data_IF_365475036427
#
_entry.id   IF_365475036427
#
_cell.length_a   1.000
_cell.length_b   1.000
_cell.length_c   1.000
_cell.angle_alpha   90.00
_cell.angle_beta   90.00
_cell.angle_gamma   90.00
#
_symmetry.space_group_name_H-M   'P 1'
#
loop_
_entity.id
_entity.type
_entity.pdbx_description
1 polymer ?
#
# COMPACT_ATOMS: atom_id res chain seq x y z
N UNK A 1 -30.10 8.70 -19.06
CA UNK A 1 -28.52 8.54 -19.72
C UNK A 1 -28.75 8.72 -21.39
N UNK A 2 -28.69 9.03 -21.97
CA UNK A 2 -28.25 9.23 -23.57
C UNK A 2 -28.05 8.14 -23.93
N UNK A 3 -28.62 7.38 -25.15
CA UNK A 3 -28.35 6.31 -25.76
C UNK A 3 -27.40 6.27 -25.87
N UNK A 4 -26.63 7.07 -26.70
CA UNK A 4 -25.21 6.90 -27.01
C UNK A 4 -23.60 6.80 -25.57
N UNK A 5 -24.44 7.91 -24.91
CA UNK A 5 -23.60 7.83 -23.32
C UNK A 5 -23.73 6.18 -22.55
N UNK A 6 -24.38 5.83 -22.84
CA UNK A 6 -24.72 4.03 -22.81
C UNK A 6 -23.72 3.26 -23.25
N UNK A 7 -23.96 3.42 -24.52
CA UNK A 7 -23.20 2.66 -25.61
C UNK A 7 -21.16 2.67 -25.25
N UNK A 8 -21.06 4.52 -24.75
CA UNK A 8 -19.50 4.24 -24.47
C UNK A 8 -19.54 3.97 -22.85
N UNK A 9 -20.68 3.46 -21.83
CA UNK A 9 -20.05 3.38 -20.82
C UNK A 9 -19.67 1.47 -20.86
N UNK A 10 -20.35 0.66 -21.77
CA UNK A 10 -20.61 -0.67 -21.76
C UNK A 10 -19.04 -1.15 -22.64
N UNK A 11 -19.04 -0.49 -23.82
CA UNK A 11 -17.78 -1.11 -24.13
C UNK A 11 -16.47 -0.41 -23.67
N UNK A 12 -16.46 0.96 -22.52
CA UNK A 12 -15.59 1.22 -22.05
C UNK A 12 -15.32 0.20 -20.93
N UNK A 13 -16.45 0.08 -20.31
CA UNK A 13 -16.41 -1.03 -19.13
C UNK A 13 -15.98 -2.16 -19.02
N UNK A 14 -16.51 -2.79 -20.67
CA UNK A 14 -16.20 -4.36 -20.87
C UNK A 14 -14.29 -4.16 -21.33
N UNK A 15 -13.83 -3.24 -21.83
CA UNK A 15 -12.70 -3.11 -22.16
C UNK A 15 -11.21 -3.03 -20.80
N UNK A 16 -12.00 -1.86 -19.82
CA UNK A 16 -11.36 -1.65 -18.78
C UNK A 16 -11.29 -3.50 -17.66
N UNK A 17 -12.74 -4.16 -17.82
CA UNK A 17 -12.66 -5.38 -17.27
C UNK A 17 -11.49 -6.08 -17.34
N UNK A 18 -11.48 -6.61 -18.84
CA UNK A 18 -10.70 -7.23 -19.48
C UNK A 18 -9.53 -7.37 -19.41
N UNK A 19 -8.67 -5.86 -19.72
CA UNK A 19 -7.51 -5.79 -19.55
C UNK A 19 -6.96 -5.87 -17.96
N UNK A 20 -8.48 -5.66 -16.80
CA UNK A 20 -7.65 -5.57 -15.72
C UNK A 20 -7.74 -7.18 -15.49
N UNK A 21 -8.55 -7.77 -15.87
CA UNK A 21 -8.98 -9.50 -15.72
C UNK A 21 -7.26 -9.91 -16.05
N UNK A 22 -7.00 -9.92 -17.46
CA UNK A 22 -5.58 -9.92 -18.04
C UNK A 22 -4.22 -9.40 -17.02
N UNK A 23 -4.50 -8.57 -16.80
CA UNK A 23 -3.25 -8.01 -15.49
C UNK A 23 -3.54 -8.69 -14.55
N UNK A 24 -4.31 -8.46 -13.50
CA UNK A 24 -4.78 -9.52 -12.29
C UNK A 24 -4.45 -11.39 -12.88
N UNK A 25 -4.53 -11.75 -13.58
CA UNK A 25 -4.01 -13.44 -13.90
C UNK A 25 -2.33 -13.21 -14.03
N UNK A 26 -1.80 -12.14 -14.47
CA UNK A 26 -0.42 -11.93 -14.72
C UNK A 26 -0.04 -11.45 -13.52
N UNK A 27 0.03 -11.12 -12.45
CA UNK A 27 0.38 -10.62 -11.75
C UNK A 27 -0.17 -11.67 -10.31
N UNK A 28 -1.08 -12.80 -10.36
CA UNK A 28 -1.45 -13.53 -9.76
C UNK A 28 -0.71 -14.81 -9.47
N UNK A 29 -0.08 -14.87 -11.06
CA UNK A 29 0.82 -16.15 -11.81
C UNK A 29 2.27 -15.80 -10.96
N UNK A 30 2.78 -14.42 -11.42
CA UNK A 30 3.90 -14.23 -10.72
C UNK A 30 4.26 -14.55 -9.25
N UNK A 31 2.77 -13.96 -8.45
CA UNK A 31 2.67 -14.52 -7.12
C UNK A 31 3.00 -15.88 -6.70
N UNK A 32 2.27 -16.66 -7.33
CA UNK A 32 2.17 -18.26 -7.27
C UNK A 32 3.94 -18.83 -7.39
N UNK A 33 4.34 -17.83 -8.66
CA UNK A 33 5.79 -18.38 -8.51
C UNK A 33 6.95 -18.06 -7.21
N UNK A 34 6.48 -16.71 -6.72
CA UNK A 34 7.52 -16.23 -5.35
C UNK A 34 6.90 -17.46 -4.41
N UNK A 35 5.42 -17.60 -4.50
CA UNK A 35 5.52 -18.18 -3.03
C UNK A 35 5.89 -20.35 -3.47
N UNK A 36 6.43 -20.47 -4.23
CA UNK A 36 6.79 -22.08 -4.77
C UNK A 36 7.82 -22.05 -3.97
N UNK A 37 8.78 -20.90 -3.28
CA UNK A 37 10.11 -20.72 -2.81
C UNK A 37 9.61 -21.11 -0.78
N UNK A 38 8.38 -21.25 -0.81
CA UNK A 38 8.11 -21.36 0.80
C UNK A 38 7.17 -22.07 0.94
N UNK A 39 7.15 -23.23 -0.33
CA UNK A 39 6.24 -24.35 -0.43
C UNK A 39 7.15 -25.73 0.41
N UNK A 40 6.36 -26.57 1.26
CA UNK A 40 6.51 -27.19 2.30
C UNK A 40 7.28 -26.85 3.10
N UNK A 41 7.41 -25.62 3.91
CA UNK A 41 8.03 -24.90 4.99
C UNK A 41 6.95 -25.06 5.95
N UNK A 42 7.12 -26.03 7.05
CA UNK A 42 6.12 -26.19 8.36
C UNK A 42 5.15 -26.84 7.58
N UNK A 43 4.03 -26.29 7.68
CA UNK A 43 2.76 -26.55 7.39
C UNK A 43 1.90 -25.86 5.89
N UNK A 44 3.23 -25.60 4.92
CA UNK A 44 2.15 -24.73 3.85
C UNK A 44 2.57 -25.38 3.13
N UNK A 45 1.50 -26.20 2.83
CA UNK A 45 0.80 -26.80 1.32
C UNK A 45 0.45 -25.99 0.24
N UNK A 46 0.07 -26.92 -1.31
CA UNK A 46 -0.51 -26.29 -2.47
C UNK A 46 -1.71 -25.41 -2.05
N UNK A 47 -2.38 -25.92 -1.00
CA UNK A 47 -3.96 -24.91 -0.86
C UNK A 47 -3.70 -23.58 0.19
N UNK A 48 -3.20 -23.63 0.76
CA UNK A 48 -2.11 -22.50 1.28
C UNK A 48 -1.95 -21.53 0.44
N UNK A 49 -0.96 -21.92 -0.50
CA UNK A 49 -0.31 -21.42 -1.12
C UNK A 49 -1.76 -20.37 -2.30
N UNK A 50 -2.30 -21.43 -2.75
CA UNK A 50 -3.51 -20.73 -4.09
C UNK A 50 -4.86 -19.71 -3.14
N UNK A 51 -4.75 -20.11 -1.71
CA UNK A 51 -5.74 -19.39 -0.50
C UNK A 51 -4.81 -18.14 -0.63
N UNK A 52 -3.74 -17.78 -0.56
CA UNK A 52 -2.93 -16.88 -0.33
C UNK A 52 -2.94 -15.99 -1.41
N UNK A 53 -2.80 -16.38 -2.45
CA UNK A 53 -2.55 -15.90 -3.68
C UNK A 53 -3.65 -15.38 -4.16
N UNK A 54 -5.36 -16.11 -3.95
CA UNK A 54 -6.60 -15.39 -4.19
C UNK A 54 -7.03 -13.87 -2.92
N UNK A 55 -6.07 -14.14 -1.51
CA UNK A 55 -6.27 -13.10 -0.95
C UNK A 55 -5.23 -12.03 -1.41
N UNK A 56 -4.48 -12.01 -2.20
CA UNK A 56 -3.66 -10.91 -2.66
C UNK A 56 -4.00 -10.15 -4.14
N UNK A 57 -5.22 -10.73 -4.42
CA UNK A 57 -5.84 -10.31 -5.92
C UNK A 57 -6.31 -8.98 -5.65
N UNK A 58 -7.84 -8.46 -3.87
CA UNK A 58 -7.61 -7.31 -4.01
C UNK A 58 -6.51 -6.08 -4.01
N UNK A 59 -5.54 -6.54 -3.77
CA UNK A 59 -4.18 -5.60 -3.22
C UNK A 59 -3.98 -5.22 -5.02
N UNK A 60 -3.79 -6.73 -5.78
CA UNK A 60 -3.26 -6.25 -7.08
C UNK A 60 -4.55 -5.56 -8.18
N UNK A 61 -5.75 -5.84 -7.46
CA UNK A 61 -6.61 -4.50 -8.18
C UNK A 61 -6.42 -3.32 -7.76
N UNK A 62 -6.09 -2.94 -6.82
CA UNK A 62 -5.99 -1.67 -6.15
C UNK A 62 -4.75 -1.28 -7.22
N UNK A 63 -3.72 -2.08 -7.13
CA UNK A 63 -2.51 -1.74 -7.74
C UNK A 63 -2.97 -1.45 -9.38
N UNK A 64 -3.82 -2.34 -10.08
CA UNK A 64 -3.63 -2.30 -11.60
C UNK A 64 -4.63 -1.29 -12.07
N UNK A 65 -5.24 -0.85 -11.51
CA UNK A 65 -7.13 -0.20 -12.28
C UNK A 65 -6.82 0.96 -12.66
N UNK A 66 -5.94 1.71 -12.09
CA UNK A 66 -5.15 2.91 -13.30
C UNK A 66 -4.95 2.61 -14.56
N UNK A 67 -3.99 1.56 -14.62
CA UNK A 67 -3.46 1.43 -15.72
C UNK A 67 -4.15 0.29 -16.56
N UNK A 68 -4.92 0.09 -16.32
CA UNK A 68 -6.43 -1.26 -17.07
C UNK A 68 -7.46 0.26 -17.56
N UNK A 69 -7.63 1.06 -16.84
CA UNK A 69 -8.51 1.96 -16.94
C UNK A 69 -7.75 3.10 -18.53
N UNK A 70 -6.21 3.29 -18.16
CA UNK A 70 -5.83 3.62 -19.38
C UNK A 70 -5.79 2.76 -20.83
N UNK A 71 -5.46 1.57 -20.34
CA UNK A 71 -5.46 0.45 -21.52
C UNK A 71 -6.37 -0.08 -22.34
N UNK A 72 -7.74 0.26 -21.02
CA UNK A 72 -8.86 -0.35 -21.55
C UNK A 72 -9.74 0.94 -22.31
N UNK A 73 -9.73 2.01 -21.65
CA UNK A 73 -9.91 3.26 -22.37
C UNK A 73 -9.26 3.48 -24.04
N UNK A 74 -7.98 3.93 -24.44
CA UNK A 74 -7.08 3.60 -25.39
C UNK A 74 -7.88 2.44 -26.35
N UNK A 75 -8.04 1.38 -26.17
CA UNK A 75 -8.77 0.04 -26.67
C UNK A 75 -10.06 0.91 -27.11
N UNK A 76 -10.93 1.06 -26.25
CA UNK A 76 -12.20 1.66 -26.65
C UNK A 76 -12.02 2.92 -27.56
N UNK A 77 -11.67 3.77 -27.43
CA UNK A 77 -11.74 4.98 -28.06
C UNK A 77 -10.62 5.15 -29.91
N UNK A 78 -9.66 3.17 -29.34
CA UNK A 78 -9.22 3.37 -30.29
C UNK A 78 -10.63 2.45 -31.71
N UNK A 79 -11.46 1.55 -30.78
CA UNK A 79 -12.12 1.21 -31.42
C UNK A 79 -13.73 2.41 -32.44
N UNK A 80 -13.78 3.15 -31.43
CA UNK A 80 -14.69 4.41 -31.78
C UNK A 80 -14.05 4.83 -32.77
N UNK A 81 -12.69 5.02 -33.04
CA UNK A 81 -12.17 5.63 -33.90
C UNK A 81 -11.90 5.04 -35.09
N UNK A 82 -11.80 3.75 -35.08
CA UNK A 82 -11.89 2.91 -36.67
C UNK A 82 -13.15 2.72 -37.01
N UNK A 83 -14.05 2.52 -36.41
CA UNK A 83 -15.32 2.33 -36.77
C UNK A 83 -16.16 3.79 -37.29
N UNK A 84 -15.34 5.05 -37.36
CA UNK A 84 -15.78 6.55 -37.65
C UNK A 84 -16.49 6.91 -36.75
N UNK A 85 -17.32 6.53 -35.69
CA UNK A 85 -17.89 6.75 -34.80
C UNK A 85 -17.37 8.73 -34.22
N UNK A 86 -16.14 8.07 -33.58
CA UNK A 86 -15.72 9.86 -33.16
C UNK A 86 -15.68 10.73 -34.48
N UNK A 87 -15.94 10.79 -35.71
CA UNK A 87 -15.88 11.47 -36.72
C UNK A 87 -17.43 12.07 -36.75
N UNK A 88 -18.20 11.22 -36.62
CA UNK A 88 -19.88 11.04 -37.47
C UNK A 88 -20.00 12.13 -35.74
N UNK A 89 -19.86 11.51 -34.57
CA UNK A 89 -20.10 12.73 -33.85
C UNK A 89 -19.71 14.30 -33.17
N UNK A 90 -18.72 14.17 -33.81
CA UNK A 90 -17.53 15.42 -34.12
C UNK A 90 -18.59 16.56 -35.16
N UNK A 91 -18.72 15.69 -36.27
CA UNK A 91 -19.29 16.32 -37.43
C UNK A 91 -20.71 16.43 -37.12
N UNK A 92 -21.44 16.20 -36.11
CA UNK A 92 -22.87 15.93 -35.99
C UNK A 92 -22.71 17.56 -34.54
N UNK A 93 -21.98 18.10 -34.03
CA UNK A 93 -21.79 19.48 -33.25
C UNK A 93 -21.52 19.38 -32.09
N UNK A 94 -21.28 17.98 -31.47
CA UNK A 94 -20.29 17.74 -30.06
C UNK A 94 -19.00 17.52 -30.18
N UNK A 95 -18.72 18.85 -28.97
CA UNK A 95 -17.12 18.87 -28.94
C UNK A 95 -16.31 17.90 -28.16
N UNK A 96 -14.97 17.80 -28.58
CA UNK A 96 -14.39 16.36 -27.73
C UNK A 96 -14.93 16.91 -26.35
N UNK A 97 -14.81 17.89 -25.79
CA UNK A 97 -15.31 18.25 -23.82
C UNK A 97 -16.40 17.69 -23.37
N UNK A 98 -17.12 17.30 -24.41
CA UNK A 98 -18.72 17.08 -24.18
C UNK A 98 -18.49 15.30 -24.16
N UNK A 99 -17.83 14.65 -25.49
CA UNK A 99 -17.22 13.41 -25.31
C UNK A 99 -16.21 13.06 -23.94
N UNK A 100 -15.77 14.16 -23.81
CA UNK A 100 -14.96 13.89 -22.61
C UNK A 100 -14.92 13.68 -21.54
N UNK A 101 -16.25 14.73 -21.24
CA UNK A 101 -17.41 14.44 -19.95
C UNK A 101 -17.96 13.54 -19.97
N UNK A 102 -18.17 12.72 -20.45
CA UNK A 102 -18.87 11.01 -20.59
C UNK A 102 -18.35 10.26 -20.44
N UNK A 103 -17.05 10.40 -20.56
CA UNK A 103 -15.74 9.34 -20.49
C UNK A 103 -15.09 10.10 -18.82
N UNK A 104 -14.54 10.63 -18.62
CA UNK A 104 -14.76 10.75 -17.05
C UNK A 104 -15.40 10.80 -16.18
N UNK A 105 -16.80 10.26 -16.02
CA UNK A 105 -17.53 9.90 -15.22
C UNK A 105 -17.32 8.41 -15.42
N UNK A 106 -16.85 7.81 -16.17
CA UNK A 106 -16.28 6.35 -15.62
C UNK A 106 -15.16 6.26 -15.30
N UNK A 107 -14.03 7.33 -15.62
CA UNK A 107 -12.94 7.37 -14.70
C UNK A 107 -13.23 7.82 -12.90
N UNK A 108 -14.59 8.59 -12.78
CA UNK A 108 -14.36 8.67 -11.33
C UNK A 108 -15.59 7.09 -11.02
N UNK A 109 -16.12 6.20 -11.76
CA UNK A 109 -16.66 5.25 -11.47
C UNK A 109 -15.67 4.76 -10.71
N UNK A 110 -14.57 4.26 -11.79
CA UNK A 110 -13.47 3.76 -11.66
C UNK A 110 -12.79 3.94 -10.31
N UNK A 111 -12.13 5.34 -10.16
CA UNK A 111 -11.73 6.29 -8.61
C UNK A 111 -12.26 5.54 -7.49
N UNK A 112 -13.89 5.74 -7.39
CA UNK A 112 -14.42 5.39 -6.37
C UNK A 112 -14.21 3.47 -6.08
N UNK A 113 -14.56 3.18 -6.90
CA UNK A 113 -14.28 1.13 -7.02
C UNK A 113 -12.52 1.31 -6.42
N UNK A 114 -11.79 1.79 -6.81
CA UNK A 114 -10.43 2.03 -6.08
C UNK A 114 -10.26 2.33 -4.77
N UNK A 115 -10.41 3.54 -4.74
CA UNK A 115 -11.02 3.91 -3.12
C UNK A 115 -11.87 2.66 -2.29
N UNK A 116 -12.91 2.26 -2.26
CA UNK A 116 -13.27 1.19 -1.90
C UNK A 116 -12.73 0.14 -1.44
N UNK A 117 -12.33 -0.42 -2.58
CA UNK A 117 -12.09 -1.79 -2.47
C UNK A 117 -10.22 -1.55 -2.01
N UNK A 118 -9.14 -0.22 -2.21
CA UNK A 118 -7.91 -0.05 -1.07
C UNK A 118 -8.65 0.02 -0.05
N UNK A 119 -9.61 0.75 0.74
CA UNK A 119 -9.73 0.80 1.83
C UNK A 119 -10.71 -0.02 2.43
N UNK A 120 -11.45 -0.83 2.04
CA UNK A 120 -12.39 -1.94 2.66
C UNK A 120 -11.79 -3.04 2.67
N UNK A 121 -10.89 -3.81 1.38
CA UNK A 121 -11.32 -5.14 1.05
C UNK A 121 -9.74 -5.38 1.08
N UNK A 122 -8.84 -4.66 0.65
CA UNK A 122 -7.51 -4.61 0.91
C UNK A 122 -6.75 -4.94 1.64
N UNK A 123 -7.07 -4.16 2.76
CA UNK A 123 -6.55 -4.32 4.44
C UNK A 123 -6.94 -5.45 4.88
N UNK A 124 -8.09 -5.76 4.83
CA UNK A 124 -8.51 -7.08 5.47
C UNK A 124 -7.67 -8.33 5.28
N UNK A 125 -7.68 -8.36 3.20
CA UNK A 125 -7.60 -9.56 2.68
C UNK A 125 -6.02 -10.03 2.90
N UNK A 126 -5.25 -8.85 2.80
CA UNK A 126 -3.78 -8.80 2.76
C UNK A 126 -3.52 -8.96 4.60
N UNK A 127 -4.11 -8.79 5.27
CA UNK A 127 -3.94 -8.96 7.03
C UNK A 127 -4.02 -10.37 6.72
N UNK A 128 -5.32 -11.17 6.44
CA UNK A 128 -5.82 -12.35 6.61
C UNK A 128 -4.55 -13.63 5.51
N UNK A 129 -4.26 -12.71 4.20
CA UNK A 129 -3.33 -13.54 3.37
C UNK A 129 -1.51 -13.52 4.24
N UNK A 130 -1.03 -12.59 4.93
CA UNK A 130 0.30 -12.30 5.78
C UNK A 130 -0.26 -13.78 7.27
N UNK A 131 -1.38 -13.52 7.78
CA UNK A 131 -1.45 -14.35 9.07
C UNK A 131 -1.68 -15.95 8.20
N UNK A 132 -2.13 -16.14 7.74
CA UNK A 132 -2.46 -17.41 6.90
C UNK A 132 -0.70 -18.30 6.29
N UNK A 133 0.04 -17.12 6.05
CA UNK A 133 0.94 -17.61 5.58
C UNK A 133 2.45 -18.00 6.70
N UNK A 134 2.60 -16.75 7.67
CA UNK A 134 3.30 -16.93 9.25
C UNK A 134 2.39 -17.72 10.17
N UNK A 135 1.53 -18.35 9.61
CA UNK A 135 0.83 -19.32 10.96
C UNK A 135 1.15 -20.87 10.42
N UNK A 136 1.52 -20.59 9.03
CA UNK A 136 1.73 -22.24 8.17
C UNK A 136 3.17 -22.68 7.70
N UNK A 137 3.65 -21.60 7.71
CA UNK A 137 5.07 -21.52 7.27
C UNK A 137 5.82 -21.53 8.91
N UNK A 138 5.22 -21.67 9.46
CA UNK A 138 5.98 -21.68 11.30
C UNK A 138 6.93 -20.31 11.26
N UNK A 139 7.03 -19.23 10.31
CA UNK A 139 7.70 -18.66 10.35
C UNK A 139 7.29 -17.32 12.01
N UNK A 140 8.46 -16.44 11.97
CA UNK A 140 8.08 -15.29 13.15
C UNK A 140 7.64 -14.23 12.53
N UNK A 141 7.23 -13.04 12.76
CA UNK A 141 6.56 -12.00 12.28
C UNK A 141 8.05 -11.16 12.13
N UNK A 142 9.29 -11.07 12.85
CA UNK A 142 10.40 -10.67 13.37
C UNK A 142 11.49 -11.23 12.37
N UNK A 143 11.12 -12.08 11.70
CA UNK A 143 11.77 -13.01 10.75
C UNK A 143 13.10 -11.49 9.22
N UNK A 144 11.79 -10.73 9.63
CA UNK A 144 12.61 -9.60 7.94
C UNK A 144 13.39 -8.69 9.12
N UNK A 145 13.36 -8.71 10.28
CA UNK A 145 14.03 -7.69 10.94
C UNK A 145 15.58 -8.80 11.94
N UNK A 146 16.36 -9.10 10.99
CA UNK A 146 17.86 -9.67 11.73
C UNK A 146 18.06 -9.42 13.12
N UNK A 147 17.91 -7.67 13.71
CA UNK A 147 18.22 -7.49 15.29
C UNK A 147 16.82 -7.39 16.08
N UNK A 148 15.34 -8.03 15.62
CA UNK A 148 14.63 -7.95 15.84
C UNK A 148 13.44 -7.20 16.07
N UNK A 149 12.22 -6.81 16.54
CA UNK A 149 11.58 -5.42 16.65
C UNK A 149 11.72 -4.47 17.61
N UNK A 150 12.61 -3.41 17.09
CA UNK A 150 12.38 -2.13 18.18
C UNK A 150 11.62 -1.36 18.10
N UNK A 151 11.28 -0.83 19.28
CA UNK A 151 10.04 0.20 19.29
C UNK A 151 10.32 1.14 20.60
N UNK A 152 10.26 2.19 20.26
CA UNK A 152 10.18 3.47 21.41
C UNK A 152 8.63 3.57 22.39
N UNK A 153 9.00 3.29 23.53
CA UNK A 153 7.55 3.59 24.21
C UNK A 153 8.22 4.24 25.69
N UNK A 154 7.70 5.60 25.55
CA UNK A 154 7.99 6.68 26.12
C UNK A 154 9.48 7.12 26.29
N UNK A 155 9.87 6.52 27.45
CA UNK A 155 11.40 6.94 27.87
C UNK A 155 12.17 5.14 27.83
N UNK A 156 11.63 4.38 27.23
CA UNK A 156 11.60 2.88 27.45
C UNK A 156 12.24 2.53 26.04
N UNK A 157 13.28 1.72 25.35
CA UNK A 157 13.27 1.54 23.85
C UNK A 157 13.23 -0.15 24.51
N UNK A 158 11.96 -0.85 23.23
CA UNK A 158 11.41 -2.20 23.68
C UNK A 158 12.14 -2.69 22.30
N UNK A 159 12.99 -3.76 22.64
CA UNK A 159 13.33 -4.65 21.53
C UNK A 159 12.69 -6.19 21.72
N UNK A 160 11.98 -6.64 20.53
CA UNK A 160 11.17 -7.90 20.71
C UNK A 160 11.78 -9.08 19.69
N UNK A 161 12.25 -9.95 20.18
CA UNK A 161 12.92 -11.05 19.20
C UNK A 161 11.94 -11.81 18.10
N UNK A 162 10.56 -12.14 18.62
CA UNK A 162 10.00 -12.96 17.96
C UNK A 162 8.34 -11.94 18.28
N UNK A 163 7.60 -11.98 17.27
CA UNK A 163 6.16 -11.68 17.58
C UNK A 163 5.31 -12.93 16.66
N UNK A 164 4.45 -13.29 17.50
CA UNK A 164 3.96 -14.88 17.27
C UNK A 164 2.75 -14.18 16.53
N UNK A 165 1.63 -14.98 15.60
CA UNK A 165 0.64 -14.56 14.83
C UNK A 165 -0.60 -13.96 15.70
N UNK A 166 -0.55 -14.84 16.98
CA UNK A 166 -1.51 -14.69 17.81
C UNK A 166 -1.30 -13.06 18.74
N UNK A 167 -0.16 -12.49 18.47
CA UNK A 167 -0.07 -11.31 18.88
C UNK A 167 0.68 -11.56 20.27
N UNK A 168 0.85 -12.42 20.75
CA UNK A 168 2.07 -12.88 21.93
C UNK A 168 3.42 -12.51 21.60
N UNK A 169 4.13 -12.13 22.50
CA UNK A 169 5.75 -11.57 22.21
C UNK A 169 6.73 -12.84 22.48
N UNK A 170 7.87 -12.93 22.06
CA UNK A 170 9.10 -13.99 22.58
C UNK A 170 9.98 -12.95 22.39
N UNK A 171 11.07 -13.45 23.51
CA UNK A 171 12.45 -12.93 23.58
C UNK A 171 12.46 -11.03 23.84
N UNK A 172 11.90 -10.74 24.44
CA UNK A 172 11.77 -8.93 25.22
C UNK A 172 12.63 -8.45 25.79
N UNK A 173 13.24 -7.39 25.47
CA UNK A 173 14.64 -6.86 26.42
C UNK A 173 13.64 -4.91 26.33
N UNK A 174 13.49 -4.71 27.33
CA UNK A 174 12.88 -3.82 27.91
C UNK A 174 14.07 -2.84 28.75
N UNK A 175 14.40 -1.75 27.62
CA UNK A 175 15.87 -1.06 28.45
C UNK A 175 14.91 0.19 28.90
N UNK A 176 14.78 0.91 30.30
CA UNK A 176 14.31 2.03 30.30
C UNK A 176 15.60 3.11 31.12
N UNK A 177 15.21 4.70 30.87
CA UNK A 177 16.22 5.10 30.53
C UNK A 177 15.46 6.48 31.78
N UNK A 178 16.65 6.70 32.53
CA UNK A 178 15.90 8.31 33.50
C UNK A 178 15.91 8.95 32.80
N UNK A 179 15.67 10.39 33.69
CA UNK A 179 15.43 11.84 32.69
C UNK A 179 15.98 12.41 32.14
N UNK A 180 17.55 12.13 32.55
CA UNK A 180 19.16 12.39 32.53
C UNK A 180 20.09 10.85 30.99
N UNK A 181 18.56 10.42 30.46
CA UNK A 181 19.30 9.88 29.72
C UNK A 181 20.10 8.68 30.28
N UNK A 182 20.21 8.38 31.49
CA UNK A 182 21.37 7.22 31.38
C UNK A 182 19.93 6.04 31.72
N UNK A 183 20.76 5.09 31.36
CA UNK A 183 19.91 3.32 31.48
C UNK A 183 19.99 3.08 32.94
N UNK A 184 18.36 3.36 33.67
CA UNK A 184 17.93 2.75 34.72
C UNK A 184 18.01 1.38 35.02
N UNK A 185 17.23 0.53 33.68
CA UNK A 185 16.62 -1.15 34.29
C UNK A 185 17.26 -1.81 32.49
N UNK A 186 16.97 -2.51 33.13
CA UNK A 186 17.11 -3.55 31.54
C UNK A 186 16.73 -4.70 32.23
N UNK A 187 15.26 -5.16 31.27
CA UNK A 187 14.32 -6.41 31.79
C UNK A 187 14.22 -6.94 30.24
N UNK A 188 14.65 -8.39 30.75
CA UNK A 188 14.30 -9.52 29.84
C UNK A 188 13.12 -10.22 30.40
N UNK A 189 12.20 -10.88 29.16
CA UNK A 189 11.61 -11.60 29.53
C UNK A 189 11.31 -12.86 28.21
N UNK A 190 10.78 -13.81 28.47
CA UNK A 190 11.05 -14.69 28.13
C UNK A 190 9.37 -14.94 26.83
N UNK A 191 8.68 -14.64 27.66
CA UNK A 191 7.34 -14.17 27.06
C UNK A 191 6.12 -13.32 27.25
N UNK A 192 5.60 -12.44 26.64
CA UNK A 192 4.56 -11.30 26.99
C UNK A 192 3.39 -11.77 25.98
N UNK A 193 2.09 -11.80 27.23
CA UNK A 193 0.58 -12.26 26.60
C UNK A 193 -0.04 -10.80 27.05
N UNK A 194 -0.74 -10.11 26.24
CA UNK A 194 -1.57 -8.57 26.35
C UNK A 194 -2.78 -9.37 27.02
N UNK A 195 -3.17 -8.45 28.11
CA UNK A 195 -4.83 -9.43 28.76
C UNK A 195 -4.66 -8.01 29.81
N UNK A 196 -5.98 -7.78 29.60
CA UNK A 196 -6.80 -6.45 30.29
C UNK A 196 -5.76 -5.17 30.54
N UNK A 197 -5.59 -4.33 28.79
CA UNK A 197 -4.91 -3.62 28.49
C UNK A 197 -3.41 -3.32 29.47
N UNK A 198 -2.70 -4.66 29.44
CA UNK A 198 -1.43 -4.83 30.06
C UNK A 198 -0.79 -5.77 29.85
N UNK A 199 1.25 -6.04 29.40
CA UNK A 199 1.82 -6.85 28.80
C UNK A 199 1.87 -7.69 30.43
N UNK A 200 0.89 -9.46 30.02
CA UNK A 200 1.50 -9.92 31.37
C UNK A 200 3.27 -10.59 30.79
N UNK A 201 4.47 -10.30 31.58
CA UNK A 201 5.36 -11.06 31.15
C UNK A 201 5.64 -12.36 31.97
N UNK A 202 6.54 -13.31 31.33
CA UNK A 202 6.85 -14.77 32.33
C UNK A 202 8.33 -14.69 32.71
N UNK A 203 8.86 -15.61 33.31
CA UNK A 203 10.42 -15.06 33.31
C UNK A 203 10.75 -14.22 33.01
N UNK A 204 10.69 -13.13 33.94
CA UNK A 204 11.37 -11.74 33.88
C UNK A 204 12.76 -11.94 35.10
N UNK A 205 14.21 -11.37 34.19
CA UNK A 205 15.09 -11.25 34.82
C UNK A 205 15.15 -9.40 34.76
N UNK A 206 15.12 -9.44 36.15
CA UNK A 206 15.54 -7.20 35.61
C UNK A 206 16.82 -7.08 36.25
N UNK A 207 17.53 -6.43 35.70
CA UNK A 207 19.19 -5.64 36.17
C UNK A 207 18.05 -4.02 36.61
N UNK A 208 18.63 -3.47 37.35
CA UNK A 208 18.77 -2.49 38.06
C UNK A 208 19.97 -1.75 38.10
N UNK A 209 20.46 -0.55 37.82
CA UNK A 209 20.99 0.36 37.32
C UNK A 209 21.30 1.27 38.46
N UNK A 210 21.96 1.69 39.87
CA UNK A 210 21.53 2.41 40.46
C UNK A 210 23.06 3.27 40.89
N UNK A 211 22.75 4.78 40.34
CA UNK A 211 23.92 5.76 39.92
C UNK A 211 23.79 6.91 41.33
N UNK A 212 24.94 6.63 42.10
CA UNK A 212 24.81 7.45 43.56
C UNK A 212 26.08 8.44 43.20
N UNK A 213 26.02 9.64 43.83
CA UNK A 213 26.98 10.69 43.85
C UNK A 213 28.18 10.68 43.65
N UNK A 214 28.62 9.25 44.17
CA UNK A 214 30.08 8.66 43.74
C UNK A 214 30.53 7.53 43.23
N UNK A 215 31.04 7.48 42.01
CA UNK A 215 31.45 6.69 40.95
C UNK A 215 31.50 5.00 41.71
N UNK A 216 31.90 4.92 43.14
CA UNK A 216 32.27 3.82 43.92
C UNK A 216 31.58 2.83 44.29
N UNK A 217 30.26 4.00 44.60
CA UNK A 217 28.67 3.44 45.20
C UNK A 217 27.79 2.64 44.33
N UNK A 218 28.28 3.24 43.09
CA UNK A 218 27.28 2.41 42.60
C UNK A 218 27.23 1.33 42.41
N UNK A 219 25.91 0.66 42.00
CA UNK A 219 25.70 -0.42 42.63
C UNK A 219 24.50 -1.27 41.45
N UNK A 220 24.54 -2.55 40.97
CA UNK A 220 24.23 -3.38 39.93
C UNK A 220 23.43 -4.21 41.03
N UNK A 221 21.64 -4.73 40.83
CA UNK A 221 21.04 -5.30 41.33
C UNK A 221 20.54 -6.22 40.30
N UNK A 222 20.15 -7.91 40.35
CA UNK A 222 19.19 -8.63 39.31
C UNK A 222 18.25 -9.00 40.10
N UNK A 223 17.37 -8.86 39.68
CA UNK A 223 16.19 -9.97 40.59
C UNK A 223 15.87 -10.81 39.83
N UNK A 224 14.71 -11.88 39.34
CA UNK A 224 14.06 -12.68 39.13
C UNK A 224 12.89 -12.88 39.65
N UNK A 225 11.78 -12.92 38.54
CA UNK A 225 10.55 -12.54 38.33
C UNK A 225 9.62 -13.96 38.00
N UNK A 226 8.88 -14.78 38.16
CA UNK A 226 8.29 -15.59 37.54
C UNK A 226 7.31 -15.20 36.81
N UNK A 227 6.36 -13.82 37.38
CA UNK A 227 5.46 -12.72 36.58
C UNK A 227 5.32 -11.52 36.70
N UNK A 228 5.70 -11.17 35.87
CA UNK A 228 5.58 -9.24 35.98
C UNK A 228 4.44 -8.63 34.81
N UNK A 229 3.98 -7.65 35.41
CA UNK A 229 3.36 -6.68 34.47
C UNK A 229 3.62 -5.35 33.76
N UNK A 230 3.92 -5.07 32.63
CA UNK A 230 4.41 -4.05 31.76
C UNK A 230 3.32 -3.20 30.98
N UNK A 231 3.11 -2.27 31.99
CA UNK A 231 2.16 -1.01 30.96
C UNK A 231 2.63 -0.65 30.05
N UNK A 232 2.35 -0.83 28.88
CA UNK A 232 3.17 -0.40 27.62
C UNK A 232 1.94 0.23 26.93
N UNK A 233 2.63 1.32 25.95
CA UNK A 233 1.57 2.17 24.99
C UNK A 233 1.48 0.97 23.60
N UNK A 234 2.36 0.14 23.69
CA UNK A 234 2.25 -0.67 22.33
C UNK A 234 1.16 -1.92 22.68
N UNK A 235 0.23 -1.66 21.29
CA UNK A 235 -1.00 -2.56 21.98
C UNK A 235 -0.68 -3.55 21.05
N UNK A 236 -2.02 -4.94 20.91
CA UNK A 236 -1.33 -5.96 20.03
C UNK A 236 -1.99 -5.13 17.78
N UNK A 237 -2.79 -4.23 18.15
CA UNK A 237 -3.42 -3.68 17.37
C UNK A 237 -2.05 -3.29 16.16
N UNK A 238 -1.31 -1.99 17.04
CA UNK A 238 0.04 -1.61 16.56
C UNK A 238 0.89 -2.97 15.94
N UNK A 239 1.15 -4.01 16.86
CA UNK A 239 2.12 -4.91 16.20
C UNK A 239 1.45 -5.52 15.11
N UNK A 240 0.26 -5.79 14.71
CA UNK A 240 -0.53 -6.05 13.76
C UNK A 240 -0.44 -5.27 12.40
N UNK A 241 0.09 -3.99 12.73
CA UNK A 241 0.54 -2.22 11.34
C UNK A 241 1.72 -3.33 10.82
N UNK A 242 2.54 -4.37 11.57
CA UNK A 242 3.92 -4.46 11.04
C UNK A 242 3.78 -5.80 9.88
N UNK A 243 2.72 -6.34 10.13
CA UNK A 243 2.13 -6.77 9.54
C UNK A 243 1.97 -6.71 7.75
N UNK A 244 1.50 -5.99 7.45
CA UNK A 244 1.02 -5.37 6.48
C UNK A 244 2.03 -3.78 6.03
N UNK A 245 2.26 -4.03 4.62
CA UNK A 245 3.21 -3.18 3.81
C UNK A 245 2.26 -1.61 4.50
N UNK A 246 2.78 -0.45 4.49
CA UNK A 246 2.59 0.72 4.66
C UNK A 246 1.29 1.11 3.65
N UNK A 247 1.63 0.73 2.49
CA UNK A 247 0.66 1.43 1.36
C UNK A 247 -0.34 0.10 1.27
N UNK A 248 -0.65 -0.92 1.94
CA UNK A 248 -1.91 -1.77 1.85
C UNK A 248 -2.49 -1.48 2.72
N UNK A 249 -2.25 -0.77 3.81
CA UNK A 249 -2.36 -0.45 5.23
C UNK A 249 -3.85 0.23 4.80
N UNK A 250 -5.21 0.07 5.78
CA UNK A 250 -6.62 1.10 5.46
C UNK A 250 -5.90 2.59 5.86
N UNK A 251 -6.76 3.92 5.88
CA UNK A 251 -6.15 5.32 5.58
C UNK A 251 -6.52 5.71 7.29
N UNK A 252 -7.17 4.76 7.98
CA UNK A 252 -7.53 4.89 9.16
C UNK A 252 -6.41 4.56 9.84
N UNK A 253 -6.16 3.07 9.89
CA UNK A 253 -5.14 2.42 10.38
C UNK A 253 -3.65 3.69 9.98
N UNK A 254 -3.15 3.85 8.74
CA UNK A 254 -1.96 4.91 8.48
C UNK A 254 -1.99 5.81 9.52
N UNK A 255 -3.47 6.45 9.67
CA UNK A 255 -3.46 8.02 10.46
C UNK A 255 -3.97 7.49 11.92
N UNK A 256 -3.63 6.89 12.66
CA UNK A 256 -3.88 6.04 13.89
C UNK A 256 -1.99 5.39 14.03
N UNK A 257 -1.71 5.27 13.43
CA UNK A 257 -0.05 5.08 13.28
C UNK A 257 0.51 5.84 13.22
N UNK A 258 0.52 6.78 12.36
CA UNK A 258 1.38 7.86 12.10
C UNK A 258 1.21 9.18 13.50
N UNK A 259 -0.31 9.32 14.55
CA UNK A 259 -0.05 9.54 15.26
C UNK A 259 0.61 9.49 16.35
N UNK A 260 -0.06 7.80 16.62
CA UNK A 260 1.60 7.15 17.40
C UNK A 260 2.85 7.65 17.33
N UNK A 261 3.51 7.20 16.64
CA UNK A 261 4.75 7.85 16.08
C UNK A 261 5.05 9.19 16.54
N UNK A 262 4.13 10.09 15.95
CA UNK A 262 4.19 11.56 16.32
C UNK A 262 4.29 12.02 18.10
N UNK A 263 3.43 11.08 18.99
CA UNK A 263 3.13 11.18 20.20
C UNK A 263 4.79 10.88 21.19
N UNK A 264 5.03 9.57 20.75
CA UNK A 264 6.71 8.95 20.84
C UNK A 264 7.97 9.92 20.39
N UNK A 265 7.56 11.01 19.51
CA UNK A 265 9.07 11.88 18.86
C UNK A 265 9.66 10.89 17.80
N UNK A 266 9.09 9.56 17.18
CA UNK A 266 9.31 9.00 16.01
C UNK A 266 9.06 9.27 14.69
N UNK A 267 10.25 8.87 13.39
CA UNK A 267 9.86 9.18 12.34
C UNK A 267 8.70 8.58 11.49
N UNK A 268 7.55 9.40 11.15
CA UNK A 268 6.55 9.39 10.87
C UNK A 268 6.12 9.39 9.21
N UNK A 269 7.06 9.82 8.50
CA UNK A 269 7.49 10.12 7.16
C UNK A 269 7.09 9.23 6.35
N UNK A 270 7.75 8.11 6.40
CA UNK A 270 7.13 6.75 5.48
C UNK A 270 5.40 6.51 5.31
N UNK A 271 5.08 6.72 6.54
CA UNK A 271 3.52 5.82 7.32
C UNK A 271 2.66 7.50 6.41
N UNK A 272 3.20 8.70 6.39
CA UNK A 272 2.10 9.93 6.06
C UNK A 272 2.07 9.90 4.15
N UNK A 273 3.42 9.46 3.82
CA UNK A 273 3.86 9.41 2.18
C UNK A 273 2.43 8.12 2.24
N UNK A 274 2.46 7.07 2.60
CA UNK A 274 1.60 6.11 2.47
C UNK A 274 0.15 6.80 2.75
N UNK A 275 -0.01 7.36 3.22
CA UNK A 275 -1.51 8.08 3.34
C UNK A 275 -2.20 8.90 2.48
N UNK A 276 -1.40 9.91 2.28
CA UNK A 276 -1.18 10.87 0.92
C UNK A 276 -1.49 10.18 -0.50
N UNK A 277 -0.72 8.80 -0.67
CA UNK A 277 -0.87 7.95 -1.64
C UNK A 277 -2.26 7.68 -2.04
N UNK A 278 -2.63 7.19 -0.68
CA UNK A 278 -3.90 5.98 -0.34
C UNK A 278 -5.15 7.24 -0.75
N UNK A 279 -4.98 8.21 -0.36
CA UNK A 279 -5.85 9.58 -0.66
C UNK A 279 -6.13 9.99 -2.49
N UNK A 280 -4.98 9.81 -2.91
CA UNK A 280 -4.64 10.57 -4.10
C UNK A 280 -4.58 9.47 -5.19
N UNK A 281 -3.79 7.99 -5.06
CA UNK A 281 -4.16 7.05 -6.15
C UNK A 281 -5.08 6.56 -6.54
N UNK A 282 -6.32 6.59 -5.87
CA UNK A 282 -7.40 6.37 -6.96
C UNK A 282 -7.72 7.88 -7.92
N UNK A 283 -7.47 8.54 -7.54
CA UNK A 283 -7.93 9.95 -8.61
C UNK A 283 -6.98 9.68 -10.61
N UNK A 284 -5.60 8.88 -10.49
CA UNK A 284 -5.48 8.65 -11.15
C UNK A 284 -5.67 7.83 -12.35
N UNK A 285 -7.20 7.17 -11.95
CA UNK A 285 -8.02 6.84 -12.82
C UNK A 285 -9.02 7.68 -13.76
N UNK A 286 -9.07 9.03 -13.27
CA UNK A 286 -9.72 9.88 -13.92
C UNK A 286 -8.80 10.81 -14.71
N UNK A 287 -7.44 10.89 -14.58
CA UNK A 287 -6.20 11.04 -15.31
C UNK A 287 -5.82 10.02 -16.15
N UNK A 288 -5.94 9.07 -15.99
CA UNK A 288 -5.95 8.28 -16.84
C UNK A 288 -6.76 7.92 -18.01
N UNK A 289 -7.82 8.24 -18.14
CA UNK A 289 -8.98 8.76 -19.12
C UNK A 289 -8.85 9.65 -19.81
N UNK A 290 -8.11 10.65 -19.04
CA UNK A 290 -7.81 12.33 -19.79
C UNK A 290 -6.73 11.90 -20.42
N UNK A 291 -5.51 11.53 -20.26
CA UNK A 291 -4.74 10.81 -21.25
C UNK A 291 -4.83 9.83 -21.89
N UNK A 292 -5.94 8.90 -21.76
CA UNK A 292 -6.43 8.06 -23.34
C UNK A 292 -7.42 8.94 -24.21
N UNK A 293 -7.67 9.91 -24.05
CA UNK A 293 -8.49 10.53 -25.19
C UNK A 293 -7.70 11.14 -26.34
N UNK A 294 -6.62 12.19 -26.02
CA UNK A 294 -5.69 11.98 -27.19
C UNK A 294 -5.99 10.88 -28.32
N UNK A 295 -5.29 9.48 -27.70
CA UNK A 295 -5.56 8.16 -28.58
C UNK A 295 -6.41 8.18 -29.85
N UNK A 296 -7.66 8.46 -29.03
CA UNK A 296 -8.94 8.37 -29.53
C UNK A 296 -9.19 9.02 -31.51
N UNK A 297 -8.77 10.63 -31.21
CA UNK A 297 -8.40 11.10 -32.12
C UNK A 297 -7.82 11.09 -32.93
N UNK A 298 -6.48 10.77 -32.84
CA UNK A 298 -5.23 10.10 -33.52
C UNK A 298 -5.54 9.77 -34.99
N UNK A 299 -5.46 9.52 -36.13
CA UNK A 299 -5.39 9.30 -37.10
C UNK A 299 -5.04 7.86 -37.34
N UNK A 300 -6.16 6.68 -37.93
CA UNK A 300 -5.31 5.64 -38.07
C UNK A 300 -4.20 5.11 -39.11
N UNK A 301 -3.83 6.69 -39.52
CA UNK A 301 -2.16 6.34 -40.36
C UNK A 301 -1.40 5.52 -39.67
N UNK A 302 -1.15 5.85 -38.22
CA UNK A 302 0.23 6.06 -37.24
C UNK A 302 0.00 4.54 -36.62
N UNK A 303 -0.41 3.69 -36.86
CA UNK A 303 -0.67 2.56 -36.08
C UNK A 303 -2.01 2.10 -36.06
N UNK A 304 -1.78 0.34 -36.09
CA UNK A 304 -3.12 -0.48 -35.70
C UNK A 304 -3.60 -0.54 -34.15
N UNK A 305 -4.99 -0.71 -33.57
CA UNK A 305 -5.27 -0.68 -32.38
C UNK A 305 -3.98 -1.77 -31.58
N UNK A 306 -3.32 -2.20 -31.92
CA UNK A 306 -2.40 -3.23 -31.36
C UNK A 306 -0.89 -1.95 -30.99
N UNK A 307 -0.92 -0.89 -31.82
CA UNK A 307 0.00 -0.34 -31.55
C UNK A 307 -0.42 1.22 -30.19
N UNK A 308 -1.32 1.38 -30.26
CA UNK A 308 -2.20 1.94 -29.22
C UNK A 308 -1.75 1.41 -27.50
N UNK A 309 -2.38 0.16 -27.98
CA UNK A 309 -2.85 -0.73 -26.81
C UNK A 309 -0.90 -1.06 -26.09
N UNK A 310 0.26 -1.08 -27.02
CA UNK A 310 1.32 -1.09 -26.51
C UNK A 310 1.70 0.21 -25.55
N UNK A 311 1.64 1.32 -26.20
CA UNK A 311 1.99 3.04 -26.00
C UNK A 311 0.90 2.89 -24.32
N UNK A 312 -0.17 2.46 -24.36
CA UNK A 312 -0.84 2.74 -23.07
C UNK A 312 -0.22 1.59 -22.39
N UNK A 313 0.33 0.47 -22.28
CA UNK A 313 0.95 -0.35 -21.27
C UNK A 313 2.26 0.35 -20.49
N UNK A 314 2.84 1.05 -22.04
CA UNK A 314 4.43 1.97 -22.07
C UNK A 314 3.84 2.89 -20.79
N UNK A 315 2.91 3.49 -21.30
CA UNK A 315 2.47 4.52 -20.55
C UNK A 315 1.96 4.23 -18.87
N UNK A 316 1.53 3.37 -19.35
CA UNK A 316 1.66 2.71 -17.60
C UNK A 316 2.06 2.18 -16.84
N UNK A 317 2.72 1.58 -17.09
CA UNK A 317 4.35 1.14 -16.24
C UNK A 317 5.52 2.38 -16.14
N UNK A 318 5.68 3.57 -16.85
CA UNK A 318 5.90 4.88 -16.70
C UNK A 318 5.52 5.77 -15.36
N UNK A 319 4.17 5.38 -15.56
CA UNK A 319 3.48 5.91 -14.48
C UNK A 319 3.64 5.21 -12.89
N UNK A 320 3.62 3.45 -12.99
CA UNK A 320 3.84 2.92 -12.01
C UNK A 320 5.10 3.69 -11.53
N UNK A 321 6.17 3.21 -12.43
CA UNK A 321 7.76 3.58 -11.95
C UNK A 321 8.20 4.96 -11.33
N UNK A 322 7.22 5.89 -12.21
CA UNK A 322 7.49 7.13 -11.40
C UNK A 322 6.58 7.44 -10.33
N UNK A 323 5.47 6.33 -9.81
CA UNK A 323 4.84 6.68 -8.76
C UNK A 323 6.13 6.54 -7.54
N UNK A 324 6.82 4.97 -7.83
CA UNK A 324 7.49 4.43 -7.21
C UNK A 324 8.74 4.93 -6.73
N UNK A 325 9.81 6.22 -7.53
CA UNK A 325 10.38 6.68 -7.42
C UNK A 325 10.31 8.06 -6.83
N UNK A 326 9.06 8.76 -6.87
CA UNK A 326 8.91 10.13 -6.19
C UNK A 326 8.20 9.49 -4.62
N UNK A 327 7.98 8.61 -4.48
CA UNK A 327 7.63 7.59 -3.23
C UNK A 327 9.01 7.86 -2.58
N UNK A 328 9.78 6.78 -3.44
CA UNK A 328 10.97 6.72 -2.41
C UNK A 328 12.13 7.79 -2.76
N UNK A 329 12.10 8.43 -3.20
CA UNK A 329 12.97 9.92 -3.31
C UNK A 329 11.80 10.93 -1.48
N UNK A 330 10.97 10.77 -2.26
CA UNK A 330 10.35 11.70 -1.10
C UNK A 330 10.41 11.54 0.67
N UNK A 331 10.42 9.90 0.78
CA UNK A 331 11.14 9.30 1.82
C UNK A 331 12.43 9.31 2.01
N UNK A 332 13.13 9.66 1.62
CA UNK A 332 15.04 9.48 2.05
C UNK A 332 14.99 10.83 2.24
N UNK A 333 14.56 12.16 1.36
CA UNK A 333 14.94 13.52 1.54
C UNK A 333 13.84 14.42 2.37
N UNK A 334 12.99 13.35 2.97
CA UNK A 334 12.35 14.01 3.92
C UNK A 334 11.30 15.15 3.38
N UNK A 335 10.66 14.95 2.05
CA UNK A 335 9.66 15.52 1.30
C UNK A 335 8.60 15.79 2.07
N UNK A 336 7.88 17.10 1.75
CA UNK A 336 6.30 17.36 2.34
C UNK A 336 5.73 16.09 1.33
N UNK A 337 4.63 14.88 2.65
CA UNK A 337 4.68 13.65 1.98
C UNK A 337 3.70 13.82 0.92
N UNK A 338 2.68 14.95 1.08
CA UNK A 338 1.23 15.66 -0.40
C UNK A 338 1.96 15.12 -1.71
N UNK A 339 3.50 16.35 -1.43
CA UNK A 339 4.06 16.38 -2.83
C UNK A 339 4.88 15.12 -3.47
N UNK A 340 5.23 13.94 -2.45
CA UNK A 340 5.90 12.69 -2.87
C UNK A 340 4.36 11.81 -4.01
N UNK A 341 3.35 12.41 -3.28
CA UNK A 341 2.01 11.88 -4.05
C UNK A 341 1.57 12.04 -5.03
N UNK A 342 1.22 13.41 -5.17
CA UNK A 342 0.95 14.03 -5.87
C UNK A 342 1.18 14.33 -7.32
N UNK A 343 2.87 14.48 -7.04
CA UNK A 343 3.71 15.20 -8.27
C UNK A 343 3.21 14.46 -9.35
N UNK A 344 3.87 12.60 -9.12
CA UNK A 344 3.60 11.67 -10.74
C UNK A 344 2.15 12.03 -11.49
N UNK A 345 1.09 11.65 -10.51
CA UNK A 345 -0.49 12.34 -10.99
C UNK A 345 -0.80 13.67 -11.96
N UNK A 346 -0.16 14.27 -11.33
CA UNK A 346 -0.15 15.97 -11.91
C UNK A 346 0.74 16.15 -13.15
N UNK A 347 1.71 15.27 -13.39
CA UNK A 347 2.79 15.23 -14.23
C UNK A 347 1.91 15.04 -15.39
N UNK A 348 1.27 14.01 -15.73
CA UNK A 348 0.41 12.62 -16.36
C UNK A 348 -0.57 13.22 -16.93
N UNK A 349 -1.73 14.36 -15.09
CA UNK A 349 -2.52 15.40 -16.21
C UNK A 349 -2.06 16.25 -16.93
N UNK A 350 -1.43 16.90 -16.27
CA UNK A 350 -0.83 18.36 -17.26
C UNK A 350 -0.38 17.49 -18.59
N UNK A 351 0.07 16.37 -19.09
CA UNK A 351 0.87 15.61 -20.09
C UNK A 351 -0.39 15.50 -21.22
N UNK A 352 -1.48 14.86 -20.37
CA UNK A 352 -2.98 14.37 -21.01
C UNK A 352 -3.77 15.78 -21.25
N UNK A 353 -3.89 17.02 -20.96
CA UNK A 353 -4.66 18.30 -21.14
C UNK A 353 -3.91 18.56 -22.36
N UNK A 354 -2.29 18.50 -22.24
CA UNK A 354 -1.88 19.23 -23.67
C UNK A 354 -1.94 18.95 -25.04
N UNK A 355 -1.99 17.53 -24.51
CA UNK A 355 -2.37 16.53 -25.76
C UNK A 355 -3.52 17.20 -26.20
N UNK A 356 -4.87 16.92 -25.15
CA UNK A 356 -5.97 17.62 -25.80
C UNK A 356 -5.84 18.55 -26.72
N UNK A 357 -5.10 19.84 -25.73
CA UNK A 357 -5.26 21.30 -26.58
C UNK A 357 -4.79 21.11 -28.01
N UNK A 358 -3.61 20.42 -28.26
CA UNK A 358 -3.48 20.20 -29.40
C UNK A 358 -4.14 19.55 -30.21
N UNK A 359 -5.12 18.88 -29.83
CA UNK A 359 -5.90 17.96 -30.99
C UNK A 359 -6.75 18.81 -31.16
N UNK A 360 -7.41 19.37 -30.21
CA UNK A 360 -8.55 20.70 -30.53
C UNK A 360 -8.28 21.60 -31.33
N UNK A 361 -6.88 22.45 -31.49
CA UNK A 361 -6.44 23.19 -32.06
C UNK A 361 -6.39 22.88 -33.60
N UNK A 362 -6.39 21.55 -33.81
CA UNK A 362 -6.36 20.84 -34.76
C UNK A 362 -7.64 20.49 -36.04
#
# INVERSE_FOLDING_TARGET
MNILSRYFWQEATVNIIMIMLGLLAMFSFFDLIQELESLGRGNYGISKMLVFVFLSVPGHIYDVVPVAVLVGMMMSLGTFGRNSELVVMRVSGMSVLHIGHALVKIGLLFTLMTFLVGELITPISEKMAQRLRIKATESVIAQDFESGLWVKDSKSFVNIENVLPDASLMGIHIYEFDENFRLRSISNAKQGLYVDEKWGLTEVTQTQFNYAKRIEENSVRTQFFNKATWKSLIRPELLNVLLVAPEKMSAWNLYSFINHLKTNKQKSTRYEVALWIKMIYPIACVVMVILAMPFGFLQQRAGGTSFKIFIGILLGIVYQIMNRIFIHIGVLNDWPPLMSAIIPTLLFLITGLIMLLVIERR
#
